data_IF_593622623800
#
_entry.id   IF_593622623800
#
_cell.length_a   1.000
_cell.length_b   1.000
_cell.length_c   1.000
_cell.angle_alpha   90.00
_cell.angle_beta   90.00
_cell.angle_gamma   90.00
#
_symmetry.space_group_name_H-M   'P 1'
#
loop_
_entity.id
_entity.type
_entity.pdbx_description
1 polymer ?
#
# COMPACT_ATOMS: atom_id res chain seq x y z
N UNK A 1 3.32 -13.18 -24.67
CA UNK A 1 3.62 -11.77 -24.30
C UNK A 1 5.16 -12.21 -24.05
N UNK A 2 6.24 -11.27 -24.34
CA UNK A 2 7.52 -11.41 -24.13
C UNK A 2 8.04 -11.68 -22.73
N UNK A 3 9.00 -12.49 -22.50
CA UNK A 3 9.61 -12.62 -21.21
C UNK A 3 10.36 -10.97 -20.68
N UNK A 4 10.12 -10.95 -19.64
CA UNK A 4 10.10 -9.59 -18.60
C UNK A 4 11.74 -9.56 -19.05
N UNK A 5 12.29 -8.25 -19.27
CA UNK A 5 13.80 -8.07 -19.14
C UNK A 5 14.44 -8.37 -17.99
N UNK A 6 15.93 -8.22 -17.79
CA UNK A 6 16.73 -8.43 -16.55
C UNK A 6 16.34 -7.66 -15.74
N UNK A 7 16.25 -6.02 -15.60
CA UNK A 7 16.40 -5.12 -14.81
C UNK A 7 14.73 -4.91 -14.32
N UNK A 8 13.72 -6.38 -14.72
CA UNK A 8 12.48 -6.05 -14.43
C UNK A 8 12.25 -7.56 -13.43
N UNK A 9 13.07 -8.59 -14.17
CA UNK A 9 12.93 -9.83 -13.53
C UNK A 9 14.16 -9.58 -12.07
N UNK A 10 14.92 -8.49 -12.08
CA UNK A 10 15.50 -8.32 -10.43
C UNK A 10 14.39 -7.37 -9.75
N UNK A 11 13.67 -6.81 -10.10
CA UNK A 11 12.20 -6.09 -9.02
C UNK A 11 11.86 -7.62 -8.84
N UNK A 12 11.73 -8.61 -9.14
CA UNK A 12 10.76 -9.80 -8.49
C UNK A 12 11.85 -10.51 -7.01
N UNK A 13 12.33 -10.04 -7.36
CA UNK A 13 13.66 -10.09 -6.13
C UNK A 13 13.09 -10.63 -4.48
N UNK A 14 12.14 -9.82 -4.12
CA UNK A 14 11.64 -10.07 -2.65
C UNK A 14 9.95 -10.31 -3.48
N UNK A 15 9.75 -11.29 -4.09
CA UNK A 15 8.52 -11.76 -4.36
C UNK A 15 7.07 -10.22 -4.42
N UNK A 16 7.80 -9.20 -4.35
CA UNK A 16 6.45 -7.97 -4.42
C UNK A 16 6.52 -6.95 -5.52
N UNK A 17 5.78 -6.39 -5.87
CA UNK A 17 5.88 -5.15 -6.32
C UNK A 17 5.65 -4.04 -5.73
N UNK A 18 6.34 -3.16 -5.55
CA UNK A 18 5.47 -1.92 -5.21
C UNK A 18 5.02 -0.89 -5.76
N UNK A 19 4.72 0.02 -5.27
CA UNK A 19 4.68 1.43 -5.70
C UNK A 19 5.56 1.95 -6.42
N UNK A 20 6.83 2.47 -5.63
CA UNK A 20 8.07 2.55 -6.23
C UNK A 20 8.89 2.63 -7.68
N UNK A 21 8.98 0.96 -7.47
CA UNK A 21 9.11 0.01 -8.55
C UNK A 21 8.16 0.17 -9.79
N UNK A 22 7.25 -0.19 -9.94
CA UNK A 22 6.12 0.40 -11.26
C UNK A 22 6.20 1.79 -11.74
N UNK A 23 6.72 2.81 -10.84
CA UNK A 23 7.24 4.24 -11.27
C UNK A 23 8.15 3.59 -12.00
N UNK A 24 9.34 3.67 -11.44
CA UNK A 24 10.42 3.49 -12.05
C UNK A 24 10.29 2.51 -13.29
N UNK A 25 9.49 1.57 -13.31
CA UNK A 25 9.23 0.82 -15.04
C UNK A 25 8.44 1.75 -15.87
N UNK A 26 7.21 3.10 -15.28
CA UNK A 26 6.86 4.03 -16.22
C UNK A 26 7.83 4.66 -16.32
N UNK A 27 8.94 5.34 -15.61
CA UNK A 27 10.39 6.16 -15.96
C UNK A 27 10.41 5.23 -17.28
N UNK A 28 11.13 4.06 -17.32
CA UNK A 28 12.08 2.98 -18.12
C UNK A 28 11.24 3.40 -19.60
N UNK A 29 9.50 2.95 -19.41
CA UNK A 29 8.71 2.72 -20.43
C UNK A 29 9.00 3.90 -21.59
N UNK A 30 8.95 5.33 -20.43
CA UNK A 30 8.89 6.76 -21.61
C UNK A 30 9.76 7.16 -21.90
N UNK A 31 11.06 6.77 -21.16
CA UNK A 31 12.68 6.49 -21.62
C UNK A 31 12.81 5.84 -23.15
N UNK A 32 11.79 4.94 -23.28
CA UNK A 32 12.23 4.08 -24.28
C UNK A 32 12.97 2.61 -24.00
N UNK A 33 13.08 2.98 -22.48
CA UNK A 33 14.19 1.56 -22.42
C UNK A 33 13.60 0.28 -21.45
N UNK A 34 12.23 0.55 -21.47
CA UNK A 34 11.35 -0.78 -21.23
C UNK A 34 10.18 -0.29 -22.13
N UNK A 35 9.52 -1.76 -22.39
CA UNK A 35 8.27 -1.84 -23.39
C UNK A 35 6.99 -1.82 -22.58
N UNK A 36 5.69 -1.60 -22.95
CA UNK A 36 4.31 -1.43 -22.42
C UNK A 36 4.22 -3.01 -22.10
N UNK A 37 4.64 -4.12 -22.59
CA UNK A 37 4.17 -5.45 -22.62
C UNK A 37 4.75 -6.09 -21.68
N UNK A 38 5.86 -5.41 -20.92
CA UNK A 38 6.32 -5.51 -19.30
C UNK A 38 5.61 -4.97 -18.00
N UNK A 39 4.71 -4.12 -18.84
CA UNK A 39 3.63 -3.45 -17.56
C UNK A 39 2.71 -4.77 -17.92
N UNK A 40 2.22 -4.90 -19.08
CA UNK A 40 0.96 -5.86 -19.48
C UNK A 40 1.47 -7.48 -18.49
N UNK A 41 2.79 -7.94 -18.50
CA UNK A 41 3.21 -9.20 -18.31
C UNK A 41 2.98 -9.11 -16.60
N UNK A 42 3.41 -8.11 -15.92
CA UNK A 42 3.30 -7.97 -14.71
C UNK A 42 1.62 -7.99 -14.24
N UNK A 43 0.91 -6.99 -14.67
CA UNK A 43 -0.82 -7.26 -14.75
C UNK A 43 -1.49 -8.89 -14.53
N UNK A 44 -0.82 -9.65 -15.53
CA UNK A 44 -1.67 -11.07 -16.23
C UNK A 44 -0.85 -12.00 -15.28
N UNK A 45 0.85 -11.43 -15.08
CA UNK A 45 1.57 -13.01 -14.96
C UNK A 45 2.02 -13.20 -13.22
N UNK A 46 1.70 -11.70 -13.06
CA UNK A 46 2.65 -11.35 -11.33
C UNK A 46 1.25 -10.51 -11.01
N UNK A 47 0.49 -10.65 -10.87
CA UNK A 47 -1.07 -9.58 -10.54
C UNK A 47 -0.51 -10.08 -8.98
N UNK A 48 -0.43 -11.30 -8.35
CA UNK A 48 -0.71 -11.54 -7.17
C UNK A 48 1.12 -11.72 -6.15
N UNK A 49 2.01 -10.66 -6.86
CA UNK A 49 3.19 -9.80 -6.32
C UNK A 49 2.68 -8.52 -6.01
N UNK A 50 1.62 -8.11 -6.23
CA UNK A 50 1.29 -6.84 -5.97
C UNK A 50 1.02 -6.46 -4.46
N UNK A 51 1.99 -5.12 -4.09
CA UNK A 51 0.93 -4.89 -3.12
C UNK A 51 -0.16 -4.45 -3.18
N UNK A 52 -1.25 -3.93 -1.61
CA UNK A 52 -2.51 -3.48 -1.62
C UNK A 52 -2.42 -2.01 -2.29
N UNK A 53 -3.41 -2.04 -3.29
CA UNK A 53 -3.41 -0.50 -3.90
C UNK A 53 -2.79 -0.70 -5.27
N UNK A 54 -1.29 -1.10 -5.20
CA UNK A 54 -0.76 -0.78 -6.84
C UNK A 54 -1.21 -1.68 -8.11
N UNK A 55 -2.16 -2.36 -8.20
CA UNK A 55 -3.02 -3.05 -8.96
C UNK A 55 -4.18 -1.76 -9.55
N UNK A 56 -4.29 -0.37 -8.74
CA UNK A 56 -5.38 0.02 -9.48
C UNK A 56 -4.60 1.38 -10.34
N UNK A 57 -3.41 1.90 -9.52
CA UNK A 57 -2.02 2.21 -10.21
C UNK A 57 -1.40 1.85 -11.43
N UNK A 58 -0.99 0.26 -11.44
CA UNK A 58 -0.80 -0.26 -12.80
C UNK A 58 -2.23 -0.26 -13.89
N UNK A 59 -3.29 -0.14 -13.17
CA UNK A 59 -4.31 -0.36 -14.42
C UNK A 59 -4.16 0.86 -15.13
N UNK A 60 -3.61 1.79 -14.26
CA UNK A 60 -3.84 3.63 -15.06
C UNK A 60 -2.80 3.56 -15.81
N UNK A 61 -1.75 3.44 -15.37
CA UNK A 61 -0.82 3.18 -16.17
C UNK A 61 -0.88 2.62 -17.83
N UNK A 62 -1.44 1.20 -17.37
CA UNK A 62 -2.10 0.47 -18.95
C UNK A 62 -2.37 1.22 -19.72
N UNK A 63 -3.79 1.89 -19.25
CA UNK A 63 -4.88 3.13 -20.32
C UNK A 63 -3.99 3.73 -20.50
N UNK A 64 -2.50 4.53 -19.43
CA UNK A 64 -2.21 5.52 -20.10
C UNK A 64 -1.15 5.29 -21.50
N UNK A 65 -0.57 4.39 -21.26
CA UNK A 65 0.31 3.62 -22.28
C UNK A 65 -0.84 2.85 -23.83
N UNK A 66 -1.81 3.28 -23.78
CA UNK A 66 -3.03 2.67 -24.50
C UNK A 66 -3.17 1.17 -24.69
N UNK A 67 -3.00 0.38 -23.06
CA UNK A 67 -3.11 -1.20 -23.63
C UNK A 67 -4.97 -1.18 -22.96
N UNK A 68 -5.29 -1.97 -23.28
CA UNK A 68 -6.49 -2.68 -23.00
C UNK A 68 -6.27 -3.66 -21.85
N UNK A 69 -5.23 -4.23 -21.46
CA UNK A 69 -4.71 -5.23 -20.43
C UNK A 69 -5.02 -4.44 -19.29
N UNK A 70 -5.78 -5.57 -18.34
CA UNK A 70 -6.21 -4.99 -16.79
C UNK A 70 -5.91 -5.83 -15.79
N UNK A 71 -5.11 -5.69 -14.51
CA UNK A 71 -3.93 -6.68 -13.54
C UNK A 71 -6.00 -7.33 -12.95
N UNK A 72 -5.17 -8.96 -13.18
CA UNK A 72 -5.79 -9.76 -12.86
C UNK A 72 -6.05 -9.86 -11.51
N UNK A 73 -6.81 -9.99 -10.67
CA UNK A 73 -7.55 -10.27 -9.12
C UNK A 73 -6.87 -11.45 -8.67
N UNK A 74 -6.27 -11.14 -7.60
CA UNK A 74 -4.95 -12.28 -7.10
C UNK A 74 -5.75 -13.56 -6.53
N UNK A 75 -5.07 -14.91 -6.55
CA UNK A 75 -5.97 -16.01 -6.32
C UNK A 75 -6.00 -16.36 -4.71
N UNK A 76 -7.48 -16.64 -4.89
CA UNK A 76 -7.75 -16.60 -3.34
C UNK A 76 -7.76 -18.17 -2.93
N UNK A 77 -7.90 -19.35 -3.95
CA UNK A 77 -8.11 -20.33 -4.05
C UNK A 77 -8.31 -21.11 -4.68
N UNK A 78 -8.28 -22.62 -5.39
CA UNK A 78 -7.80 -23.47 -6.45
C UNK A 78 -9.35 -23.85 -6.40
N UNK A 79 -10.55 -23.41 -6.25
CA UNK A 79 -11.95 -23.80 -5.58
C UNK A 79 -12.33 -24.87 -7.16
N UNK A 80 -12.35 -23.53 -8.13
CA UNK A 80 -12.44 -23.43 -9.45
C UNK A 80 -11.79 -24.90 -10.66
N UNK A 81 -10.58 -25.14 -10.11
CA UNK A 81 -10.02 -25.99 -10.65
C UNK A 81 -10.45 -27.76 -10.18
N UNK A 82 -11.81 -27.86 -10.47
CA UNK A 82 -12.28 -29.15 -9.74
C UNK A 82 -11.68 -30.35 -10.14
N UNK A 83 -11.43 -30.24 -11.39
CA UNK A 83 -10.91 -31.86 -11.90
C UNK A 83 -9.14 -31.55 -11.67
N UNK A 84 -8.92 -31.19 -11.19
CA UNK A 84 -7.12 -31.06 -10.63
C UNK A 84 -7.67 -31.32 -8.79
N UNK A 85 -8.49 -30.84 -8.39
CA UNK A 85 -8.71 -31.46 -7.23
C UNK A 85 -9.24 -32.88 -6.50
N UNK A 86 -9.89 -32.78 -7.58
CA UNK A 86 -10.60 -34.29 -7.54
C UNK A 86 -9.51 -35.23 -8.44
N UNK A 87 -8.38 -35.01 -8.65
CA UNK A 87 -7.45 -35.88 -9.60
C UNK A 87 -7.71 -36.34 -10.50
N UNK A 88 -8.92 -35.99 -11.54
CA UNK A 88 -8.99 -36.27 -12.91
C UNK A 88 -8.09 -36.13 -13.72
N UNK A 89 -7.29 -34.81 -13.43
CA UNK A 89 -6.28 -34.69 -14.23
C UNK A 89 -4.99 -34.46 -13.05
N UNK A 90 -3.68 -34.67 -13.72
CA UNK A 90 -2.91 -34.00 -13.19
C UNK A 90 -1.58 -33.45 -14.61
N UNK A 91 -1.06 -32.48 -13.44
CA UNK A 91 -0.65 -32.18 -14.66
C UNK A 91 1.32 -31.98 -14.16
N UNK A 92 2.21 -32.06 -15.27
CA UNK A 92 1.82 -31.65 -16.26
C UNK A 92 1.20 -32.89 -17.67
N UNK A 93 1.12 -34.09 -17.10
CA UNK A 93 0.49 -35.44 -18.09
C UNK A 93 0.08 -35.11 -18.85
N UNK A 94 -1.42 -34.53 -18.58
CA UNK A 94 -2.68 -33.69 -19.09
C UNK A 94 -2.15 -32.68 -20.09
N UNK A 95 -0.92 -32.30 -20.31
CA UNK A 95 -0.69 -31.68 -20.92
C UNK A 95 -0.13 -30.11 -20.35
N UNK A 96 1.12 -29.25 -20.85
CA UNK A 96 2.07 -28.55 -20.24
C UNK A 96 1.67 -27.63 -19.99
N UNK A 97 0.63 -26.98 -21.24
CA UNK A 97 -0.38 -25.76 -21.86
C UNK A 97 -1.67 -25.75 -21.19
N UNK A 98 -1.94 -27.07 -20.40
CA UNK A 98 -3.36 -27.12 -19.52
C UNK A 98 -3.81 -25.67 -18.81
N UNK A 99 -4.96 -25.54 -18.95
CA UNK A 99 -5.83 -23.93 -18.18
C UNK A 99 -4.66 -24.12 -17.23
N UNK A 100 -5.48 -25.15 -16.28
CA UNK A 100 -4.96 -25.16 -14.52
C UNK A 100 -3.32 -24.77 -14.72
N UNK A 101 -2.45 -24.78 -15.11
CA UNK A 101 -1.21 -24.43 -15.51
C UNK A 101 -1.07 -23.35 -14.88
N UNK A 102 -1.71 -22.47 -15.31
CA UNK A 102 -1.93 -21.11 -14.96
C UNK A 102 -2.45 -20.76 -13.36
N UNK A 103 -3.44 -21.66 -13.04
CA UNK A 103 -3.89 -21.41 -11.65
C UNK A 103 -2.60 -21.87 -10.61
N UNK A 104 -2.28 -23.17 -11.03
CA UNK A 104 -0.85 -23.49 -10.09
C UNK A 104 0.03 -22.62 -10.21
N UNK A 105 1.00 -21.97 -11.24
CA UNK A 105 1.60 -20.91 -11.29
C UNK A 105 1.68 -19.78 -10.21
N UNK A 106 0.30 -19.15 -10.72
CA UNK A 106 -0.39 -18.02 -10.05
C UNK A 106 -0.31 -18.20 -7.95
N UNK A 107 -1.27 -19.71 -7.85
CA UNK A 107 -0.73 -20.29 -6.46
C UNK A 107 0.37 -19.97 -5.71
N UNK A 108 1.53 -20.39 -6.44
CA UNK A 108 2.84 -21.10 -6.29
C UNK A 108 3.43 -19.30 -5.71
N UNK A 109 3.24 -18.39 -6.93
CA UNK A 109 3.64 -17.11 -6.81
C UNK A 109 2.52 -16.43 -5.60
N UNK A 110 1.52 -16.38 -5.55
CA UNK A 110 0.96 -16.28 -4.38
C UNK A 110 1.05 -16.49 -3.07
N UNK A 111 1.79 -18.12 -2.44
CA UNK A 111 2.37 -18.51 -1.21
C UNK A 111 3.95 -17.40 -1.43
N UNK A 112 4.45 -17.23 -2.48
CA UNK A 112 5.69 -16.94 -2.02
C UNK A 112 5.90 -15.55 -1.85
N UNK A 113 4.74 -14.53 -2.37
CA UNK A 113 4.43 -13.25 -1.70
C UNK A 113 3.88 -13.02 -0.64
N UNK A 114 3.36 -14.50 -0.32
CA UNK A 114 2.33 -13.96 1.22
C UNK A 114 2.97 -14.32 2.50
N UNK A 115 3.70 -15.38 2.20
CA UNK A 115 4.72 -16.06 3.33
C UNK A 115 6.17 -16.14 3.43
N UNK A 116 6.73 -15.47 2.50
CA UNK A 116 8.38 -15.14 2.32
C UNK A 116 8.98 -16.38 1.69
N UNK A 117 8.25 -17.49 1.08
CA UNK A 117 9.03 -18.24 0.70
C UNK A 117 9.13 -18.71 -0.73
N UNK A 118 10.10 -17.73 -1.37
CA UNK A 118 11.24 -17.49 -2.40
C UNK A 118 11.21 -18.85 -2.99
N UNK A 119 11.52 -19.51 -2.35
CA UNK A 119 11.19 -20.93 -3.48
C UNK A 119 10.36 -21.45 -4.33
N UNK A 120 9.06 -20.89 -3.90
CA UNK A 120 7.94 -20.89 -4.67
C UNK A 120 7.95 -19.88 -5.83
N UNK A 121 8.83 -19.20 -5.84
CA UNK A 121 8.64 -17.73 -6.79
C UNK A 121 8.98 -18.24 -8.23
N UNK A 122 8.35 -17.59 -9.55
CA UNK A 122 8.24 -18.02 -11.21
C UNK A 122 8.76 -16.56 -11.15
N UNK A 123 10.03 -16.35 -11.22
CA UNK A 123 10.65 -15.04 -11.67
C UNK A 123 11.45 -14.50 -12.83
N UNK A 124 11.08 -15.64 -14.00
CA UNK A 124 11.62 -15.62 -15.22
C UNK A 124 10.42 -15.34 -16.13
N UNK A 125 9.05 -16.25 -15.99
CA UNK A 125 7.99 -16.78 -16.88
C UNK A 125 6.78 -16.20 -15.93
N UNK A 126 6.82 -16.38 -14.86
CA UNK A 126 5.19 -16.08 -13.81
C UNK A 126 4.38 -17.43 -14.42
N UNK A 127 3.12 -16.84 -13.75
CA UNK A 127 1.99 -17.09 -14.58
C UNK A 127 1.61 -17.09 -16.07
N UNK A 128 2.43 -17.97 -16.50
CA UNK A 128 2.52 -17.88 -18.13
C UNK A 128 1.90 -18.89 -18.92
N UNK A 129 1.21 -20.09 -17.87
CA UNK A 129 0.28 -21.02 -18.79
C UNK A 129 1.27 -21.96 -19.02
N UNK A 130 2.64 -21.97 -19.37
CA UNK A 130 3.36 -23.00 -19.33
C UNK A 130 4.12 -24.24 -18.48
N UNK A 131 3.75 -25.43 -18.18
CA UNK A 131 4.70 -26.26 -16.59
C UNK A 131 6.01 -26.44 -17.52
N UNK A 132 6.72 -25.59 -17.65
CA UNK A 132 8.17 -25.43 -17.86
C UNK A 132 9.04 -26.00 -16.84
N UNK A 133 10.40 -25.66 -16.79
CA UNK A 133 11.51 -25.68 -15.86
C UNK A 133 11.17 -25.01 -13.91
N UNK A 134 10.68 -23.58 -14.58
CA UNK A 134 10.81 -23.28 -13.35
C UNK A 134 9.53 -23.74 -12.81
N UNK A 135 8.42 -23.73 -13.33
CA UNK A 135 7.10 -24.81 -12.72
C UNK A 135 7.56 -25.85 -11.85
N UNK A 136 8.54 -26.67 -12.52
CA UNK A 136 8.64 -27.95 -12.24
C UNK A 136 9.40 -27.54 -10.67
N UNK A 137 10.68 -27.05 -10.90
CA UNK A 137 11.08 -26.73 -9.57
C UNK A 137 10.54 -26.11 -8.29
N UNK A 138 9.34 -25.05 -8.54
CA UNK A 138 8.94 -24.41 -7.89
C UNK A 138 7.90 -25.24 -7.15
N UNK A 139 7.29 -26.25 -7.84
CA UNK A 139 6.08 -27.58 -7.53
C UNK A 139 6.53 -28.43 -6.37
N UNK A 140 8.33 -28.92 -7.13
CA UNK A 140 9.04 -29.77 -6.17
C UNK A 140 9.68 -29.14 -5.05
N UNK A 141 9.77 -27.88 -4.85
CA UNK A 141 10.25 -27.30 -3.31
C UNK A 141 8.32 -26.99 -2.70
N UNK A 142 7.46 -26.81 -3.07
CA UNK A 142 6.23 -26.60 -2.57
C UNK A 142 6.33 -28.68 -1.84
N UNK A 143 6.32 -29.52 -2.88
CA UNK A 143 6.15 -30.52 -2.31
C UNK A 143 6.72 -31.13 -1.03
N UNK A 144 8.22 -30.75 -1.10
CA UNK A 144 9.59 -31.06 -0.34
C UNK A 144 8.98 -30.64 0.86
N UNK A 145 8.91 -29.05 1.15
CA UNK A 145 8.73 -28.22 1.97
C UNK A 145 7.14 -29.01 2.59
N UNK A 146 6.09 -29.24 1.98
CA UNK A 146 5.10 -29.79 2.74
C UNK A 146 4.87 -31.88 2.88
N UNK A 147 5.71 -32.42 2.60
CA UNK A 147 6.27 -33.78 3.03
C UNK A 147 5.55 -34.43 2.25
N UNK A 148 5.20 -33.53 0.56
CA UNK A 148 4.60 -34.74 -0.27
C UNK A 148 5.59 -35.13 -1.33
N UNK A 149 5.24 -36.41 -1.87
CA UNK A 149 6.17 -36.71 -3.20
C UNK A 149 6.29 -35.85 -4.02
N UNK A 150 8.50 -35.91 -4.35
CA UNK A 150 8.99 -35.04 -4.68
C UNK A 150 8.83 -35.17 -6.45
N UNK A 151 7.81 -35.60 -6.38
CA UNK A 151 7.97 -35.48 -8.54
C UNK A 151 7.43 -34.74 -9.38
N UNK A 152 7.77 -33.17 -8.49
CA UNK A 152 7.22 -32.27 -10.06
C UNK A 152 5.98 -32.56 -10.66
N UNK A 153 4.87 -32.86 -10.07
CA UNK A 153 3.54 -33.59 -10.40
C UNK A 153 2.97 -32.30 -9.90
N UNK A 154 1.42 -31.93 -10.17
CA UNK A 154 0.45 -31.56 -9.52
C UNK A 154 -0.89 -32.76 -9.97
N UNK A 155 -1.10 -33.46 -8.91
CA UNK A 155 -2.06 -34.51 -8.50
C UNK A 155 -2.68 -34.03 -7.74
N UNK A 156 -4.08 -34.93 -7.63
CA UNK A 156 -5.04 -34.45 -6.24
C UNK A 156 -4.23 -33.47 -5.09
N UNK A 157 -3.19 -34.78 -4.39
CA UNK A 157 -2.76 -34.41 -2.80
C UNK A 157 -1.64 -33.69 -2.96
N UNK A 158 -1.05 -32.78 -4.27
CA UNK A 158 -0.37 -31.60 -4.13
C UNK A 158 -1.34 -30.49 -4.18
N UNK A 159 -2.29 -30.56 -5.10
CA UNK A 159 -3.50 -29.57 -5.80
C UNK A 159 -3.87 -29.36 -4.42
N UNK A 160 -4.77 -30.41 -3.73
CA UNK A 160 -5.38 -29.91 -2.03
C UNK A 160 -4.22 -29.17 -1.15
N UNK A 161 -3.16 -29.63 -1.21
CA UNK A 161 -2.33 -29.04 -0.15
C UNK A 161 -2.09 -27.39 -0.95
N UNK A 162 -1.91 -27.16 -1.58
CA UNK A 162 -1.52 -25.91 -2.60
C UNK A 162 -2.95 -24.93 -2.33
N UNK A 163 -4.17 -26.14 -2.24
CA UNK A 163 -5.27 -25.21 -2.24
C UNK A 163 -5.65 -24.56 -0.44
N UNK A 164 -5.07 -25.85 0.57
CA UNK A 164 -5.50 -25.38 1.61
C UNK A 164 -3.97 -24.69 2.24
N UNK A 165 -3.02 -24.70 1.50
CA UNK A 165 -2.00 -23.74 1.69
C UNK A 165 -2.00 -22.35 2.06
N UNK A 166 -2.65 -21.58 0.15
CA UNK A 166 -2.96 -20.75 -0.10
C UNK A 166 -4.57 -19.83 0.47
N UNK A 167 -5.82 -20.88 0.93
CA UNK A 167 -6.86 -20.25 1.83
C UNK A 167 -6.29 -19.52 3.27
N UNK A 168 -4.80 -19.93 3.71
CA UNK A 168 -4.71 -19.67 5.43
C UNK A 168 -3.86 -18.28 5.15
N UNK A 169 -3.73 -18.02 4.16
CA UNK A 169 -3.42 -16.48 3.32
C UNK A 169 -4.23 -15.21 3.45
N UNK A 170 -3.96 -14.16 3.54
CA UNK A 170 -4.60 -13.24 3.64
C UNK A 170 -4.57 -12.63 2.09
N UNK A 171 -5.66 -12.31 1.48
CA UNK A 171 -5.60 -11.84 -0.37
C UNK A 171 -5.39 -10.58 -0.08
N UNK A 172 -4.53 -9.79 -0.69
CA UNK A 172 -4.43 -8.99 -0.85
C UNK A 172 -5.05 -8.30 -1.60
N UNK A 173 -5.77 -6.13 -1.19
CA UNK A 173 -6.61 -5.94 -1.71
C UNK A 173 -5.45 -4.92 -2.84
N UNK A 174 -5.61 -5.71 -3.89
CA UNK A 174 -4.87 -4.96 -5.53
C UNK A 174 -5.56 -4.10 -5.62
N UNK A 175 -7.02 -3.91 -5.71
CA UNK A 175 -7.75 -2.75 -6.02
C UNK A 175 -8.70 -2.60 -5.23
N UNK A 176 -8.54 -1.22 -4.78
CA UNK A 176 -8.98 -0.77 -3.76
C UNK A 176 -8.02 -0.38 -2.50
N UNK A 177 -7.21 0.26 -2.42
CA UNK A 177 -6.71 0.11 -0.50
C UNK A 177 -8.09 0.11 0.53
N UNK A 178 -7.86 -0.54 1.12
CA UNK A 178 -8.26 -0.74 2.70
C UNK A 178 -7.54 0.45 3.65
N UNK A 179 -8.81 0.40 4.81
CA UNK A 179 -8.19 1.33 6.35
C UNK A 179 -7.25 0.19 6.96
N UNK A 180 -7.40 -0.47 6.99
CA UNK A 180 -6.57 -1.96 7.14
C UNK A 180 -4.71 -1.61 6.88
N UNK A 181 -4.53 -1.58 5.36
CA UNK A 181 -3.77 -0.92 4.72
C UNK A 181 -2.79 0.28 5.27
N UNK A 182 -3.40 0.97 5.67
CA UNK A 182 -2.88 2.58 6.37
C UNK A 182 -2.53 2.29 7.67
N UNK A 183 -3.41 1.63 8.35
CA UNK A 183 -3.02 0.86 10.07
C UNK A 183 -1.48 0.23 9.61
N UNK A 184 -1.47 -0.67 9.15
CA UNK A 184 -0.45 -1.64 8.78
C UNK A 184 0.95 -0.85 8.34
N UNK A 185 0.86 0.06 7.30
CA UNK A 185 1.68 1.10 7.09
C UNK A 185 2.00 2.46 7.76
N UNK A 186 1.16 2.68 8.79
CA UNK A 186 1.07 3.45 10.26
C UNK A 186 1.86 2.91 11.38
N UNK A 187 2.61 1.79 11.56
CA UNK A 187 2.54 0.65 12.41
C UNK A 187 4.02 0.88 12.05
N UNK A 188 4.45 -0.22 11.05
CA UNK A 188 5.49 -0.03 10.25
C UNK A 188 6.10 1.09 10.34
N UNK A 189 6.14 2.28 9.85
CA UNK A 189 6.97 3.54 9.66
C UNK A 189 6.51 3.89 10.81
N UNK A 190 6.38 3.92 12.07
CA UNK A 190 6.52 4.11 13.26
C UNK A 190 7.33 2.86 14.69
N UNK A 191 7.47 1.92 14.56
CA UNK A 191 8.30 0.31 15.05
C UNK A 191 9.40 0.18 13.92
N UNK A 192 9.69 0.21 12.63
CA UNK A 192 10.43 -0.35 11.88
C UNK A 192 11.57 0.48 12.09
N UNK A 193 12.63 0.37 11.40
CA UNK A 193 14.27 0.86 11.44
C UNK A 193 14.03 1.95 10.89
N UNK A 194 13.37 2.38 10.35
CA UNK A 194 12.80 3.89 9.74
C UNK A 194 12.34 4.82 10.22
N UNK A 195 11.56 4.58 11.60
CA UNK A 195 11.15 5.13 12.61
C UNK A 195 11.83 6.18 13.21
N UNK A 196 13.16 6.07 13.18
CA UNK A 196 14.24 6.95 13.60
C UNK A 196 14.05 8.15 12.29
N UNK A 197 14.16 7.83 11.29
CA UNK A 197 13.68 8.64 10.10
C UNK A 197 13.17 10.16 10.29
N UNK A 198 11.89 9.91 11.29
CA UNK A 198 11.28 10.74 11.01
C UNK A 198 11.06 11.90 12.37
N UNK A 199 12.50 11.69 13.01
CA UNK A 199 12.76 12.72 14.43
C UNK A 199 13.76 14.01 13.42
N UNK A 200 13.20 15.23 14.14
CA UNK A 200 13.96 16.75 13.80
C UNK A 200 15.32 16.47 13.53
N UNK A 201 16.12 16.05 14.52
CA UNK A 201 17.94 16.08 13.91
C UNK A 201 18.17 14.85 13.11
N UNK A 202 17.09 13.90 12.49
CA UNK A 202 17.90 12.65 11.89
C UNK A 202 17.48 13.36 9.92
N UNK A 203 17.97 12.60 9.46
CA UNK A 203 18.00 12.96 8.13
C UNK A 203 16.57 12.06 8.05
N UNK A 204 15.45 12.53 6.57
CA UNK A 204 13.96 12.58 6.78
C UNK A 204 14.27 11.12 5.47
N UNK A 205 12.49 10.37 5.86
CA UNK A 205 12.79 9.14 4.73
C UNK A 205 11.67 9.56 3.58
N UNK A 206 11.71 9.51 2.46
CA UNK A 206 10.57 9.88 1.76
C UNK A 206 10.42 8.23 0.92
N UNK A 207 9.31 7.81 0.68
CA UNK A 207 8.85 6.70 -0.53
C UNK A 207 8.41 6.95 -1.12
N UNK A 208 7.73 8.03 -1.38
CA UNK A 208 6.76 8.73 -2.80
C UNK A 208 7.82 9.27 -3.83
N UNK A 209 8.02 8.32 -5.02
CA UNK A 209 9.08 8.94 -5.89
C UNK A 209 7.97 9.95 -6.64
N UNK A 210 6.96 10.23 -6.59
CA UNK A 210 6.21 11.90 -6.93
C UNK A 210 5.94 13.15 -5.86
N UNK A 211 6.93 12.64 -4.75
CA UNK A 211 7.03 13.94 -3.73
C UNK A 211 8.53 14.70 -4.66
N UNK A 212 8.44 15.92 -4.37
CA UNK A 212 9.99 16.64 -4.77
C UNK A 212 11.06 15.99 -3.82
N UNK A 213 11.15 15.24 -3.22
CA UNK A 213 12.59 15.31 -2.35
C UNK A 213 12.33 13.78 -2.74
N UNK A 214 13.93 13.49 -2.75
CA UNK A 214 14.75 12.16 -2.91
C UNK A 214 13.80 10.84 -2.25
N UNK A 215 13.36 10.00 -3.05
CA UNK A 215 12.76 8.62 -2.31
C UNK A 215 13.66 7.95 -2.12
N UNK A 216 13.81 7.38 -1.07
CA UNK A 216 14.37 5.58 -0.76
C UNK A 216 16.40 6.58 -0.10
N UNK A 217 16.31 7.88 -0.05
CA UNK A 217 17.60 7.96 0.61
C UNK A 217 17.70 9.43 1.77
N UNK A 218 18.12 9.43 2.44
CA UNK A 218 18.13 10.57 3.78
C UNK A 218 18.77 11.58 3.25
N UNK A 219 17.45 12.47 3.10
CA UNK A 219 18.17 14.39 2.89
C UNK A 219 18.29 15.55 4.16
N UNK A 220 19.30 16.62 3.69
CA UNK A 220 19.23 17.55 4.53
C UNK A 220 18.34 17.72 5.61
N UNK A 221 18.32 18.13 6.86
CA UNK A 221 16.67 18.91 7.76
C UNK A 221 16.23 20.00 6.73
N UNK A 222 14.96 19.30 6.80
CA UNK A 222 14.27 20.26 5.79
C UNK A 222 13.70 21.21 7.05
N UNK A 223 15.08 22.56 6.90
CA UNK A 223 14.35 23.84 7.52
C UNK A 223 13.19 24.51 7.20
N UNK A 224 11.98 24.34 8.27
CA UNK A 224 10.39 24.55 8.40
C UNK A 224 9.83 24.09 7.54
N UNK A 225 9.88 23.10 7.17
CA UNK A 225 8.97 21.45 6.74
C UNK A 225 8.51 20.69 7.73
N UNK A 226 7.78 19.93 7.57
CA UNK A 226 6.81 19.16 8.60
C UNK A 226 7.02 17.67 8.62
N UNK A 227 7.50 17.08 9.40
CA UNK A 227 7.99 15.93 9.65
C UNK A 227 6.46 15.11 9.64
N UNK A 228 5.34 15.15 10.81
CA UNK A 228 4.44 14.77 10.49
C UNK A 228 3.91 14.47 8.96
N UNK A 229 3.68 15.76 8.10
CA UNK A 229 2.88 15.56 7.08
C UNK A 229 3.62 14.50 5.70
N UNK A 230 5.29 15.06 5.91
CA UNK A 230 5.92 14.00 5.46
C UNK A 230 5.50 12.21 5.58
N UNK A 231 5.71 11.96 6.87
CA UNK A 231 5.04 10.71 7.67
C UNK A 231 3.83 10.67 7.31
N UNK A 232 2.14 11.12 7.25
CA UNK A 232 1.11 10.97 6.69
C UNK A 232 0.92 10.58 5.30
N UNK A 233 1.83 11.43 4.45
CA UNK A 233 1.87 11.49 2.88
C UNK A 233 2.53 9.78 2.62
N UNK A 234 3.55 9.35 3.18
CA UNK A 234 4.06 8.05 3.26
C UNK A 234 3.21 7.10 3.72
N UNK A 235 2.46 7.21 5.06
CA UNK A 235 1.37 6.31 5.27
C UNK A 235 0.30 5.91 3.83
N UNK A 236 -0.11 7.26 3.98
CA UNK A 236 -1.22 7.40 2.78
C UNK A 236 -0.48 6.30 1.13
N UNK A 237 0.70 6.39 0.41
CA UNK A 237 1.24 6.14 -0.21
C UNK A 237 1.50 4.72 -0.02
N UNK A 238 2.45 4.47 0.98
CA UNK A 238 2.29 2.72 1.39
C UNK A 238 1.44 2.10 1.45
N UNK A 239 0.12 2.67 2.15
CA UNK A 239 -1.52 2.39 2.25
C UNK A 239 -1.83 1.67 0.95
N UNK A 240 -1.54 2.65 -0.14
CA UNK A 240 -1.93 2.28 -1.47
C UNK A 240 -3.02 3.30 -1.84
N UNK A 241 -2.61 4.15 -1.08
CA UNK A 241 -3.72 5.78 -1.23
C UNK A 241 -2.71 6.94 -2.03
N UNK A 242 -3.51 7.66 -2.51
CA UNK A 242 -2.91 9.28 -3.28
C UNK A 242 -2.81 9.90 -2.63
N UNK A 243 -1.62 10.43 -2.14
CA UNK A 243 -1.71 11.78 -1.13
C UNK A 243 -1.89 12.86 -2.01
N UNK A 244 -2.49 13.85 -0.91
CA UNK A 244 -2.53 14.98 -1.54
C UNK A 244 -1.67 15.77 -2.18
N UNK A 245 -1.26 16.50 -3.17
CA UNK A 245 -0.29 17.36 -3.48
C UNK A 245 -0.25 18.37 -3.71
N UNK A 246 0.50 19.18 -3.68
CA UNK A 246 0.69 20.90 -4.64
C UNK A 246 1.36 20.88 -5.72
N UNK A 247 0.37 21.39 -6.97
CA UNK A 247 0.76 21.42 -8.25
C UNK A 247 2.22 22.10 -8.10
N UNK A 248 3.31 21.33 -8.36
CA UNK A 248 4.84 21.94 -9.24
C UNK A 248 4.86 22.57 -10.23
N UNK A 249 4.95 23.34 -10.33
CA UNK A 249 5.71 24.23 -11.40
C UNK A 249 6.54 23.83 -12.25
N UNK A 250 7.27 22.23 -12.00
CA UNK A 250 8.14 21.85 -12.92
C UNK A 250 7.98 21.48 -13.12
N UNK A 251 6.74 21.09 -14.30
CA UNK A 251 6.24 19.75 -15.45
C UNK A 251 7.03 18.30 -15.36
N UNK A 252 7.55 18.34 -14.14
CA UNK A 252 8.18 16.75 -13.89
C UNK A 252 7.21 15.76 -13.60
N UNK A 253 5.93 16.24 -13.42
CA UNK A 253 4.77 15.19 -12.71
C UNK A 253 4.99 15.07 -10.81
N UNK A 254 6.00 15.48 -10.51
CA UNK A 254 6.35 15.66 -8.78
C UNK A 254 5.72 16.77 -8.25
N UNK A 255 5.11 16.77 -6.60
CA UNK A 255 4.75 17.88 -6.01
C UNK A 255 5.11 17.60 -4.54
N UNK A 256 4.92 18.58 -3.53
CA UNK A 256 4.86 18.52 -2.26
C UNK A 256 3.85 18.51 -1.16
N UNK A 257 3.81 17.60 -0.80
CA UNK A 257 2.76 17.58 0.22
C UNK A 257 2.20 18.32 0.89
N UNK A 258 1.13 19.08 1.17
CA UNK A 258 0.36 20.29 1.72
C UNK A 258 0.96 20.21 3.30
N UNK A 259 0.54 21.37 3.76
CA UNK A 259 0.65 21.22 5.61
C UNK A 259 -0.45 20.42 5.94
N UNK A 260 -0.59 19.85 7.21
CA UNK A 260 -1.75 19.06 7.60
C UNK A 260 -3.01 20.14 7.87
N UNK A 261 -2.75 21.65 8.29
CA UNK A 261 -3.72 22.62 8.62
C UNK A 261 -4.17 23.36 6.63
N UNK A 262 -3.47 22.10 5.58
CA UNK A 262 -4.10 22.60 3.98
C UNK A 262 -4.60 21.30 3.65
N UNK A 263 -4.89 19.91 4.62
CA UNK A 263 -4.98 18.69 3.85
C UNK A 263 -6.57 18.88 3.60
N UNK A 264 -7.52 19.45 4.57
CA UNK A 264 -8.48 19.26 4.45
C UNK A 264 -9.25 19.66 3.38
N UNK A 265 -8.76 20.91 2.04
CA UNK A 265 -8.88 21.25 1.27
C UNK A 265 -9.05 20.29 -0.12
N UNK A 266 -8.63 19.09 0.59
CA UNK A 266 -9.07 17.63 -0.09
C UNK A 266 -9.84 16.82 0.11
N UNK A 267 -10.50 16.98 0.90
CA UNK A 267 -11.85 16.81 1.40
C UNK A 267 -13.26 16.75 0.91
N UNK A 268 -14.22 15.59 0.20
CA UNK A 268 -15.14 15.94 -0.37
C UNK A 268 -15.97 17.61 -0.28
N UNK A 269 -16.13 18.31 1.45
CA UNK A 269 -16.81 19.36 1.43
C UNK A 269 -15.90 20.55 1.18
N UNK A 270 -14.32 20.56 0.55
CA UNK A 270 -13.94 21.73 0.44
C UNK A 270 -12.65 21.54 -0.86
N UNK A 271 -13.09 20.49 -1.30
CA UNK A 271 -11.95 20.00 -2.80
C UNK A 271 -12.17 20.41 -3.85
N UNK A 272 -14.02 20.75 -4.07
CA UNK A 272 -14.02 21.49 -4.90
C UNK A 272 -13.81 22.74 -5.40
N UNK A 273 -14.11 23.74 -4.26
CA UNK A 273 -13.74 25.31 -4.17
C UNK A 273 -12.25 25.54 -4.49
N UNK A 274 -11.24 24.36 -3.96
CA UNK A 274 -9.88 24.57 -4.24
C UNK A 274 -9.65 24.05 -5.43
N UNK A 275 -10.53 23.69 -6.26
CA UNK A 275 -9.83 23.07 -7.84
C UNK A 275 -8.95 21.72 -7.96
N UNK A 276 -9.06 21.35 -6.31
CA UNK A 276 -8.90 19.93 -5.94
C UNK A 276 -9.50 18.92 -6.13
N UNK A 277 -8.93 17.65 -6.73
CA UNK A 277 -9.84 16.10 -6.98
C UNK A 277 -10.20 16.00 -5.48
N UNK A 278 -10.91 15.13 -4.77
CA UNK A 278 -11.59 14.62 -3.60
C UNK A 278 -10.25 12.98 -3.42
N UNK A 279 -10.13 13.52 -1.91
CA UNK A 279 -9.03 12.40 -1.52
C UNK A 279 -9.23 12.22 -0.35
N UNK A 280 -10.32 13.12 0.28
CA UNK A 280 -10.61 12.20 1.85
C UNK A 280 -12.30 12.56 2.28
N UNK A 281 -12.97 11.51 2.65
CA UNK A 281 -14.03 12.06 3.42
C UNK A 281 -13.86 12.72 4.51
N UNK A 282 -14.56 14.00 4.66
CA UNK A 282 -14.21 14.61 6.16
C UNK A 282 -15.55 14.09 7.06
N UNK A 283 -14.79 13.81 8.06
CA UNK A 283 -15.60 12.90 9.07
C UNK A 283 -16.61 14.13 9.96
N UNK A 284 -15.42 14.87 10.47
CA UNK A 284 -15.70 16.20 11.50
C UNK A 284 -14.89 16.96 11.57
N UNK A 285 -14.85 18.26 11.84
CA UNK A 285 -14.29 19.23 11.94
C UNK A 285 -14.66 20.27 13.07
N UNK A 286 -13.85 20.48 14.00
CA UNK A 286 -13.87 21.30 15.27
C UNK A 286 -13.04 22.78 15.31
N UNK A 287 -13.71 23.84 15.28
CA UNK A 287 -12.92 24.98 15.24
C UNK A 287 -12.70 25.46 17.21
N UNK A 288 -12.02 25.21 17.90
CA UNK A 288 -12.12 25.36 19.18
C UNK A 288 -11.79 26.69 19.58
N UNK A 289 -11.44 27.86 18.94
CA UNK A 289 -11.34 29.40 19.18
C UNK A 289 -12.75 29.97 19.54
N UNK A 290 -13.91 29.17 18.39
CA UNK A 290 -15.13 29.61 18.73
C UNK A 290 -16.55 28.96 19.61
N UNK A 291 -15.76 28.17 20.61
CA UNK A 291 -15.86 27.27 21.77
C UNK A 291 -15.75 27.77 23.19
N UNK A 292 -16.21 27.51 24.25
CA UNK A 292 -15.84 27.54 25.35
C UNK A 292 -15.47 26.37 25.74
N UNK A 293 -14.20 26.11 27.14
CA UNK A 293 -13.49 24.85 27.43
C UNK A 293 -14.65 23.33 27.46
N UNK A 294 -15.84 23.39 28.08
CA UNK A 294 -16.98 22.57 28.39
C UNK A 294 -17.42 22.06 26.93
N UNK A 295 -17.54 23.03 26.14
CA UNK A 295 -18.04 23.08 24.99
C UNK A 295 -17.15 21.88 24.25
N UNK A 296 -15.78 22.83 23.98
CA UNK A 296 -14.88 21.52 23.26
C UNK A 296 -14.86 20.42 23.74
N UNK A 297 -14.84 20.37 25.35
CA UNK A 297 -14.49 18.82 25.76
C UNK A 297 -15.52 17.95 24.96
N UNK A 298 -16.87 18.74 25.35
CA UNK A 298 -17.79 17.52 24.74
C UNK A 298 -17.64 17.08 23.14
N UNK A 299 -17.33 18.22 22.25
CA UNK A 299 -17.17 17.72 20.88
C UNK A 299 -16.01 17.05 20.69
N UNK A 300 -14.68 17.37 21.00
CA UNK A 300 -13.71 16.31 20.72
C UNK A 300 -14.30 14.77 21.68
N UNK A 301 -14.70 14.71 22.66
CA UNK A 301 -15.67 13.58 22.82
C UNK A 301 -16.58 12.54 21.55
N UNK A 302 -17.24 13.63 21.30
CA UNK A 302 -18.23 13.29 20.32
C UNK A 302 -16.87 12.95 18.96
N UNK A 303 -16.09 13.34 18.86
CA UNK A 303 -15.07 13.72 17.37
C UNK A 303 -14.12 11.97 17.95
N UNK A 304 -14.08 11.82 18.84
CA UNK A 304 -12.90 10.54 19.68
C UNK A 304 -14.18 9.58 18.73
N UNK A 305 -15.20 9.64 19.40
CA UNK A 305 -16.00 8.09 19.51
C UNK A 305 -16.70 8.00 17.44
N UNK A 306 -16.03 9.02 16.89
CA UNK A 306 -16.22 8.69 15.35
C UNK A 306 -15.02 7.74 14.65
N UNK A 307 -13.96 8.37 15.48
CA UNK A 307 -12.58 7.67 14.81
C UNK A 307 -12.34 6.19 14.36
N UNK A 308 -11.94 5.77 13.66
CA UNK A 308 -12.17 4.41 13.27
C UNK A 308 -10.19 4.60 12.73
N UNK A 309 -9.64 3.13 12.60
CA UNK A 309 -8.37 2.75 12.10
C UNK A 309 -8.29 3.17 11.04
N UNK A 310 -7.24 3.99 10.65
CA UNK A 310 -6.68 4.27 8.82
C UNK A 310 -7.33 5.80 9.16
N UNK A 311 -8.25 6.67 9.79
CA UNK A 311 -7.95 7.85 9.79
C UNK A 311 -7.36 8.32 10.44
N UNK A 312 -6.88 9.77 9.66
CA UNK A 312 -6.22 11.01 9.97
C UNK A 312 -6.70 11.92 10.34
N UNK A 313 -6.22 12.27 11.69
CA UNK A 313 -6.42 13.52 12.78
C UNK A 313 -5.79 14.61 12.65
N UNK A 314 -5.89 15.62 12.11
CA UNK A 314 -5.32 16.67 11.93
C UNK A 314 -5.50 17.95 12.76
N UNK A 315 -4.60 18.70 13.16
CA UNK A 315 -4.75 19.63 13.65
C UNK A 315 -3.56 20.98 13.60
N UNK A 316 -4.62 21.84 13.71
CA UNK A 316 -3.45 23.56 13.94
C UNK A 316 -2.88 23.88 15.20
N UNK A 317 -1.82 24.46 15.53
CA UNK A 317 -1.58 24.91 16.92
C UNK A 317 -2.03 26.56 17.17
N UNK A 318 -1.34 27.02 18.65
CA UNK A 318 -2.14 27.99 19.01
C UNK A 318 -0.27 28.61 18.92
N UNK A 319 -0.61 30.03 17.71
CA UNK A 319 1.25 30.43 18.25
C UNK A 319 1.00 31.59 17.05
N UNK A 320 1.95 32.60 17.14
CA UNK A 320 2.17 33.59 16.07
C UNK A 320 3.05 33.61 14.69
N UNK A 321 3.41 31.81 15.13
CA UNK A 321 3.97 31.02 13.92
C UNK A 321 3.04 30.29 13.36
N UNK A 322 2.37 30.54 12.23
CA UNK A 322 2.14 30.24 11.21
C UNK A 322 2.97 28.84 10.47
N UNK A 323 4.19 29.18 10.87
CA UNK A 323 4.96 28.33 10.65
C UNK A 323 5.34 27.48 10.82
N UNK A 324 4.31 26.52 11.65
CA UNK A 324 4.58 24.96 11.91
C UNK A 324 3.54 24.04 10.73
N UNK A 325 2.87 24.58 10.08
CA UNK A 325 1.87 23.41 8.92
C UNK A 325 1.39 22.63 9.54
N UNK A 326 0.87 22.40 11.36
CA UNK A 326 0.01 22.03 11.92
C UNK A 326 0.40 20.55 12.09
N UNK A 327 -0.28 19.60 13.19
CA UNK A 327 0.19 18.31 13.30
C UNK A 327 -0.49 17.36 12.22
N UNK A 328 -0.12 15.79 11.56
CA UNK A 328 -0.84 15.34 11.13
C UNK A 328 -0.48 13.32 12.12
N UNK A 329 -1.68 13.16 12.89
CA UNK A 329 -1.81 11.85 13.02
C UNK A 329 -2.74 10.65 12.55
N UNK A 330 -1.93 9.29 12.35
CA UNK A 330 -2.77 8.60 12.15
C UNK A 330 -3.44 7.34 13.00
N UNK A 331 -4.68 6.94 13.01
CA UNK A 331 -5.22 6.34 13.99
C UNK A 331 -5.02 4.70 13.35
N UNK A 332 -4.48 4.01 14.47
CA UNK A 332 -4.23 2.72 15.00
C UNK A 332 -4.94 1.44 15.24
N UNK A 333 -5.46 1.80 16.60
CA UNK A 333 -6.32 1.52 16.87
C UNK A 333 -7.23 2.77 18.07
N UNK A 334 -9.02 2.37 17.64
CA UNK A 334 -9.92 3.58 18.71
C UNK A 334 -10.32 2.33 20.00
N UNK A 335 -9.93 3.13 21.45
CA UNK A 335 -10.16 2.20 22.45
C UNK A 335 -10.69 3.14 22.99
N UNK A 336 -11.37 3.97 22.99
CA UNK A 336 -12.34 5.17 23.73
C UNK A 336 -13.26 4.93 24.10
N UNK A 337 -14.19 3.78 23.83
CA UNK A 337 -15.14 3.33 24.54
C UNK A 337 -14.65 2.76 25.96
N UNK A 338 -12.90 2.08 25.81
CA UNK A 338 -12.66 1.45 27.50
C UNK A 338 -11.99 2.22 28.21
N UNK A 339 -10.75 3.17 27.64
CA UNK A 339 -9.91 3.61 28.31
C UNK A 339 -10.14 4.89 28.15
N UNK A 340 -11.39 5.90 27.29
CA UNK A 340 -11.35 7.36 26.99
C UNK A 340 -10.53 7.84 26.18
N UNK A 341 -9.25 6.60 25.06
CA UNK A 341 -7.46 7.11 24.31
C UNK A 341 -8.21 6.42 22.98
N UNK A 342 -6.92 6.74 22.31
CA UNK A 342 -6.92 6.82 21.15
C UNK A 342 -5.25 6.31 20.68
N UNK A 343 -4.68 5.22 19.85
CA UNK A 343 -3.84 5.00 19.31
C UNK A 343 -3.41 5.95 18.23
N UNK A 344 -2.67 6.61 18.23
CA UNK A 344 -2.36 7.52 17.21
C UNK A 344 -0.38 7.29 16.63
N UNK A 345 -0.01 6.64 15.33
CA UNK A 345 0.76 6.70 15.04
C UNK A 345 1.43 8.24 14.30
N UNK A 346 2.56 9.03 14.52
CA UNK A 346 2.99 10.15 14.16
C UNK A 346 4.35 10.15 14.44
N UNK A 347 4.69 11.21 13.66
CA UNK A 347 6.17 11.82 14.15
C UNK A 347 6.38 12.74 14.67
N UNK A 348 8.00 12.49 15.83
CA UNK A 348 7.68 13.46 16.56
C UNK A 348 9.28 14.18 16.72
N UNK A 349 9.63 14.80 17.71
CA UNK A 349 11.39 15.46 17.70
C UNK A 349 12.21 14.27 17.37
N UNK A 350 11.92 13.24 18.21
CA UNK A 350 13.19 12.28 18.04
C UNK A 350 12.93 10.78 16.69
N UNK A 351 11.83 10.37 16.63
CA UNK A 351 11.74 9.37 15.78
C UNK A 351 9.70 9.85 15.08
N UNK A 352 8.73 8.73 14.63
CA UNK A 352 7.75 8.24 14.39
C UNK A 352 7.64 7.34 15.78
N UNK A 353 6.51 7.36 16.47
CA UNK A 353 6.00 6.55 17.26
C UNK A 353 4.55 6.48 17.47
N UNK A 354 4.15 5.56 17.60
CA UNK A 354 2.55 5.34 18.26
C UNK A 354 2.32 5.76 19.79
N UNK A 355 0.96 6.42 20.06
CA UNK A 355 1.16 7.08 21.02
C UNK A 355 -0.22 7.06 21.53
N UNK A 356 -0.90 6.74 22.72
CA UNK A 356 -1.88 6.73 23.63
C UNK A 356 -2.03 7.65 23.75
N UNK A 357 -3.20 8.46 23.11
CA UNK A 357 -3.94 10.07 23.30
C UNK A 357 -4.96 10.25 23.92
N UNK A 358 -5.58 10.97 25.08
CA UNK A 358 -6.88 11.48 25.20
C UNK A 358 -7.42 12.07 24.37
N UNK A 359 -9.00 13.02 24.78
CA UNK A 359 -8.76 14.09 24.45
C UNK A 359 -8.17 15.56 24.89
N UNK A 360 -7.46 15.46 25.81
CA UNK A 360 -6.77 16.71 26.55
C UNK A 360 -5.25 16.73 25.68
N UNK A 361 -4.87 15.51 25.12
CA UNK A 361 -4.11 15.94 23.70
C UNK A 361 -4.48 17.59 22.64
N UNK A 362 -5.85 17.38 22.40
CA UNK A 362 -6.50 18.24 21.66
C UNK A 362 -7.46 19.73 22.42
N UNK A 363 -6.85 20.03 23.51
CA UNK A 363 -7.84 20.88 24.15
C UNK A 363 -6.65 22.30 23.65
N UNK A 364 -5.75 22.39 23.38
CA UNK A 364 -5.01 23.47 23.06
C UNK A 364 -4.66 24.17 21.08
N UNK A 365 -5.72 23.06 20.48
CA UNK A 365 -5.45 23.44 18.90
C UNK A 365 -6.47 24.32 18.82
N UNK A 366 -6.01 24.96 16.93
CA UNK A 366 -6.87 26.21 17.00
C UNK A 366 -8.20 25.66 15.91
N UNK A 367 -7.68 24.26 15.40
CA UNK A 367 -8.53 24.02 14.23
C UNK A 367 -7.80 22.09 14.29
N UNK A 368 -9.37 21.65 14.19
CA UNK A 368 -9.27 19.82 14.40
C UNK A 368 -10.01 19.29 12.79
N UNK A 369 -9.34 18.69 12.26
CA UNK A 369 -9.99 17.92 11.28
C UNK A 369 -9.96 16.37 11.51
N UNK A 370 -10.94 15.78 11.10
CA UNK A 370 -10.88 14.36 11.38
C UNK A 370 -11.63 13.34 10.12
N UNK A 371 -10.32 13.53 8.95
CA UNK A 371 -10.77 12.94 7.77
C UNK A 371 -10.21 11.18 7.46
N UNK A 372 -11.22 10.79 6.63
CA UNK A 372 -10.77 9.65 6.31
C UNK A 372 -10.39 9.62 4.81
N UNK A 373 -9.51 8.58 4.50
CA UNK A 373 -8.78 8.44 3.18
C UNK A 373 -9.72 7.49 2.52
N UNK A 374 -10.37 8.44 1.44
CA UNK A 374 -11.33 7.81 0.08
C UNK A 374 -10.62 6.55 -0.32
N UNK A 375 -11.59 5.10 -0.95
CA UNK A 375 -10.76 4.43 -1.23
C UNK A 375 -11.50 4.46 -3.09
N UNK A 376 -12.58 5.99 -3.43
CA UNK A 376 -12.83 5.98 -4.45
C UNK A 376 -12.03 6.84 -5.09
N UNK A 377 -11.30 6.68 -5.90
CA UNK A 377 -11.01 7.65 -6.81
C UNK A 377 -10.76 6.96 -8.96
#
# INVERSE_FOLDING_TARGET
MPVLSTPIQNLINNARFTAAELVELEKRIKAGQAKRQEAEAIATRYADTLEAGVGSWLNKLLKSLGSNVTVMQPIANLANDTDLLNGIITLPDNGRNHPSVGNIQRALIALASRTGMLSYMLPEFGADGDYGNETIKAVRAFQQNNGLVVDGKVGSKTAKAIDAAIRKTNVPGITGATPKDLVDAAIELSTGEVAKNYGVPQPWVNIDPRHNVPANKPFEPLKGRWKCNLFGGNVLRKGGYEPPYYRDNTNDGKGEYPHANQWFRWTDKYASANNNPVRFQLIDEIKPTSLTQAQLRTRLQQLFAKVQPGDFLMVDHLGGDIQDGGHTRVATKNNFQNSGTIFFAQASYEHSLIREESIDALMSEEAIWLMRPNTKM
#
